data_IF_252185421525
#
_entry.id   IF_252185421525
#
_cell.length_a   1.000
_cell.length_b   1.000
_cell.length_c   1.000
_cell.angle_alpha   90.00
_cell.angle_beta   90.00
_cell.angle_gamma   90.00
#
_symmetry.space_group_name_H-M   'P 1'
#
loop_
_entity.id
_entity.type
_entity.pdbx_description
1 polymer ?
#
# COMPACT_ATOMS: atom_id res chain seq x y z
N UNK A 1 13.94 3.92 -19.48
CA UNK A 1 12.26 4.89 -19.68
C UNK A 1 12.59 5.55 -18.18
N UNK A 2 12.80 6.75 -17.99
CA UNK A 2 12.69 7.47 -17.25
C UNK A 2 10.79 7.68 -17.07
N UNK A 3 10.37 7.06 -16.18
CA UNK A 3 9.17 6.84 -15.56
C UNK A 3 8.66 8.22 -15.23
N UNK A 4 7.58 8.99 -16.39
CA UNK A 4 6.99 10.50 -16.12
C UNK A 4 7.40 11.03 -14.93
N UNK A 5 7.75 12.18 -14.49
CA UNK A 5 7.50 12.71 -13.34
C UNK A 5 6.08 13.94 -13.86
N UNK A 6 5.46 12.78 -13.65
CA UNK A 6 3.60 14.02 -14.02
C UNK A 6 4.05 14.97 -12.70
N UNK A 7 3.76 15.96 -12.76
CA UNK A 7 3.30 17.03 -11.80
C UNK A 7 2.07 16.75 -11.42
N UNK A 8 2.14 15.68 -10.33
CA UNK A 8 0.70 15.62 -9.53
C UNK A 8 0.77 16.95 -8.85
N UNK A 9 -0.64 16.93 -8.70
CA UNK A 9 -0.80 18.08 -7.70
C UNK A 9 -0.78 18.03 -6.55
N UNK A 10 0.08 19.13 -5.52
CA UNK A 10 0.10 18.67 -4.13
C UNK A 10 -0.79 18.21 -3.69
N UNK A 11 -0.67 17.30 -2.40
CA UNK A 11 -1.40 16.86 -1.70
C UNK A 11 -1.98 18.05 -0.52
N UNK A 12 -3.42 17.51 -0.62
CA UNK A 12 -4.02 18.47 0.39
C UNK A 12 -4.09 18.36 1.85
N UNK A 13 -3.93 19.74 2.72
CA UNK A 13 -3.25 19.69 4.12
C UNK A 13 -4.77 18.66 4.80
N UNK A 14 -5.75 18.57 4.33
CA UNK A 14 -7.26 18.14 4.92
C UNK A 14 -6.69 16.75 4.15
N UNK A 15 -6.20 16.37 3.36
CA UNK A 15 -6.09 14.65 3.25
C UNK A 15 -5.03 13.95 3.89
N UNK A 16 -4.39 15.03 4.19
CA UNK A 16 -2.95 14.42 5.56
C UNK A 16 -3.47 14.24 6.64
N UNK A 17 -4.27 15.73 7.23
CA UNK A 17 -4.90 15.21 8.40
C UNK A 17 -5.79 14.04 8.49
N UNK A 18 -6.62 13.86 7.33
CA UNK A 18 -7.94 12.43 7.41
C UNK A 18 -6.48 10.92 7.45
N UNK A 19 -5.74 11.14 6.83
CA UNK A 19 -4.92 10.03 7.02
C UNK A 19 -3.97 9.55 8.34
N UNK A 20 -3.38 10.78 8.83
CA UNK A 20 -2.98 10.90 10.62
C UNK A 20 -4.12 10.30 11.81
N UNK A 21 -5.83 11.11 10.99
CA UNK A 21 -6.29 10.74 11.81
C UNK A 21 -7.26 9.26 11.76
N UNK A 22 -7.13 8.88 10.63
CA UNK A 22 -7.77 7.28 10.28
C UNK A 22 -6.44 6.63 10.74
N UNK A 23 -5.24 6.68 10.82
CA UNK A 23 -4.06 5.79 11.67
C UNK A 23 -3.66 6.18 13.30
N UNK A 24 -4.78 6.88 13.68
CA UNK A 24 -4.69 7.70 15.20
C UNK A 24 -5.88 6.59 15.46
N UNK A 25 -7.05 6.54 14.79
CA UNK A 25 -8.00 5.91 15.68
C UNK A 25 -7.95 4.42 15.13
N UNK A 26 -7.07 3.55 14.06
CA UNK A 26 -6.93 2.43 14.09
C UNK A 26 -5.87 1.79 14.83
N UNK A 27 -5.07 2.84 15.13
CA UNK A 27 -3.87 2.32 16.62
C UNK A 27 -4.12 2.65 17.78
N UNK A 28 -5.32 3.44 17.77
CA UNK A 28 -6.12 3.68 19.05
C UNK A 28 -7.26 2.37 19.73
N UNK A 29 -7.89 1.75 18.46
CA UNK A 29 -8.76 0.78 18.23
C UNK A 29 -7.94 -0.72 18.76
N UNK A 30 -6.36 -1.12 18.00
CA UNK A 30 -6.05 -1.89 18.24
C UNK A 30 -5.46 -2.29 19.61
N UNK A 31 -5.17 -0.81 20.52
CA UNK A 31 -4.43 -0.83 21.85
C UNK A 31 -5.93 -0.84 22.51
N UNK A 32 -6.99 -0.67 22.70
CA UNK A 32 -7.78 -0.76 23.36
C UNK A 32 -8.93 -0.71 21.89
N UNK A 33 -10.13 -2.57 22.02
CA UNK A 33 -10.62 -2.99 21.38
C UNK A 33 -11.90 -2.39 21.28
N UNK A 34 -12.33 -1.73 23.01
CA UNK A 34 -13.32 -0.89 23.38
C UNK A 34 -13.69 0.32 22.79
N UNK A 35 -12.35 0.93 22.04
CA UNK A 35 -12.60 2.18 21.46
C UNK A 35 -13.01 1.84 19.76
N UNK A 36 -14.20 2.83 19.27
CA UNK A 36 -15.04 2.71 17.84
C UNK A 36 -13.43 2.79 17.15
N UNK A 37 -13.86 1.14 15.76
CA UNK A 37 -13.15 1.36 15.32
C UNK A 37 -12.54 2.54 13.94
N UNK A 38 -11.58 2.62 12.99
CA UNK A 38 -11.37 3.41 12.49
C UNK A 38 -12.23 3.78 10.77
N UNK A 39 -12.72 5.04 10.98
CA UNK A 39 -13.56 5.32 9.86
C UNK A 39 -13.10 5.05 8.57
N UNK A 40 -13.42 4.53 7.55
CA UNK A 40 -12.42 3.97 6.42
C UNK A 40 -12.58 5.12 5.38
N UNK A 41 -13.84 6.11 5.39
CA UNK A 41 -14.40 7.25 4.90
C UNK A 41 -12.68 8.32 4.55
N UNK A 42 -12.40 8.38 6.29
CA UNK A 42 -10.91 9.64 6.01
C UNK A 42 -10.09 8.95 4.92
N UNK A 43 -10.14 8.22 4.71
CA UNK A 43 -8.94 7.67 3.85
C UNK A 43 -9.20 7.98 2.16
N UNK A 44 -10.72 8.81 2.36
CA UNK A 44 -10.90 8.86 1.06
C UNK A 44 -10.74 10.34 0.85
N UNK A 45 -10.27 11.26 1.89
CA UNK A 45 -10.42 12.23 1.90
C UNK A 45 -9.20 13.44 1.00
N UNK A 46 -9.62 13.86 -0.10
CA UNK A 46 -9.12 14.41 -1.30
C UNK A 46 -8.58 13.50 -1.98
N UNK A 47 -9.00 12.50 -2.35
CA UNK A 47 -9.05 11.89 -3.83
C UNK A 47 -9.95 12.41 -4.96
N UNK A 48 -9.83 12.72 -6.08
CA UNK A 48 -8.87 12.23 -6.89
C UNK A 48 -7.36 12.58 -5.97
N UNK A 49 -6.00 11.77 -5.98
CA UNK A 49 -5.09 11.84 -5.68
C UNK A 49 -3.36 11.45 -6.06
N UNK A 50 -2.77 12.21 -6.91
CA UNK A 50 -1.70 11.55 -7.80
C UNK A 50 -2.35 10.92 -9.08
N UNK A 51 -1.91 9.80 -8.91
CA UNK A 51 -2.54 8.53 -10.20
C UNK A 51 -3.79 7.77 -9.58
N UNK A 52 -4.06 8.10 -8.05
CA UNK A 52 -5.10 7.18 -7.92
C UNK A 52 -6.73 8.47 -8.03
N UNK A 53 -7.46 7.97 -9.25
CA UNK A 53 -8.72 8.63 -9.97
C UNK A 53 -9.73 8.58 -9.05
N UNK A 54 -10.26 7.83 -8.35
CA UNK A 54 -11.74 7.24 -7.16
C UNK A 54 -10.95 5.99 -6.30
N UNK A 55 -12.08 6.82 -5.45
CA UNK A 55 -12.25 5.39 -4.52
C UNK A 55 -13.13 5.47 -3.70
N UNK A 56 -13.77 4.54 -2.99
CA UNK A 56 -15.10 3.97 -2.28
C UNK A 56 -15.22 3.28 -1.34
N UNK A 57 -15.65 3.30 -0.39
CA UNK A 57 -16.34 1.84 0.90
C UNK A 57 -16.60 1.38 0.38
N UNK A 58 -16.42 0.17 0.18
CA UNK A 58 -17.32 -1.06 -0.28
C UNK A 58 -17.23 -1.57 1.26
N UNK A 59 -18.58 -2.59 1.36
CA UNK A 59 -18.73 -3.76 2.28
C UNK A 59 -18.58 -5.12 1.59
N UNK A 60 -17.62 -5.66 2.06
CA UNK A 60 -17.63 -7.42 1.71
C UNK A 60 -18.66 -8.21 2.12
N UNK A 61 -19.32 -8.64 0.67
CA UNK A 61 -20.67 -9.54 1.59
C UNK A 61 -20.43 -10.50 2.08
N UNK A 62 -18.87 -11.57 1.54
CA UNK A 62 -18.90 -12.66 2.35
C UNK A 62 -17.73 -12.24 3.60
N UNK A 63 -17.08 -11.49 4.31
CA UNK A 63 -16.50 -11.41 5.51
C UNK A 63 -17.44 -10.18 6.37
N UNK A 64 -18.26 -9.49 5.86
CA UNK A 64 -18.84 -8.25 6.68
C UNK A 64 -17.82 -6.78 6.90
N UNK A 65 -16.61 -7.08 6.84
CA UNK A 65 -15.37 -6.27 6.69
C UNK A 65 -15.43 -4.90 5.55
N UNK A 66 -14.96 -3.47 6.42
CA UNK A 66 -15.62 -2.75 5.33
C UNK A 66 -13.93 -3.44 4.45
N UNK A 67 -13.62 -2.45 2.84
CA UNK A 67 -12.46 -2.71 1.98
C UNK A 67 -12.84 -1.62 1.53
N UNK A 68 -11.75 -0.98 0.76
CA UNK A 68 -11.74 0.11 -0.42
C UNK A 68 -11.44 -0.50 -1.86
N UNK A 69 -12.34 -0.02 -2.41
CA UNK A 69 -12.45 -0.06 -4.01
C UNK A 69 -11.74 1.33 -4.41
N UNK A 70 -10.70 0.94 -5.87
CA UNK A 70 -10.45 2.20 -6.08
C UNK A 70 -9.78 1.85 -7.38
N UNK A 71 -9.46 2.72 -8.26
CA UNK A 71 -8.93 3.38 -9.82
C UNK A 71 -7.80 3.93 -9.76
N UNK A 72 -6.64 3.38 -10.60
CA UNK A 72 -5.54 4.03 -10.79
C UNK A 72 -5.59 4.70 -12.29
N UNK A 73 -6.08 6.02 -12.68
CA UNK A 73 -5.83 6.42 -13.89
C UNK A 73 -7.25 6.06 -14.48
N UNK A 74 -7.15 5.72 -15.34
CA UNK A 74 -8.40 5.08 -16.41
C UNK A 74 -8.02 3.28 -16.37
N UNK A 75 -7.94 2.65 -15.30
CA UNK A 75 -8.06 1.25 -15.25
C UNK A 75 -9.40 0.96 -14.39
N UNK A 76 -9.22 -0.23 -14.33
CA UNK A 76 -10.25 -1.06 -13.87
C UNK A 76 -10.17 -1.31 -12.24
N UNK A 77 -11.55 -1.51 -11.65
CA UNK A 77 -11.57 -0.98 -10.13
C UNK A 77 -10.41 -2.07 -9.55
N UNK A 78 -9.66 -2.02 -8.15
CA UNK A 78 -8.62 -3.02 -7.40
C UNK A 78 -10.04 -2.59 -5.80
N UNK A 79 -9.58 -3.77 -5.17
CA UNK A 79 -10.34 -4.46 -4.01
C UNK A 79 -9.04 -3.58 -2.62
N UNK A 80 -9.15 -3.23 -2.09
CA UNK A 80 -7.54 -3.49 -0.85
C UNK A 80 -8.63 -3.50 0.51
N UNK A 81 -7.87 -3.86 1.15
CA UNK A 81 -8.17 -3.79 3.14
C UNK A 81 -7.49 -1.83 2.97
N UNK A 82 -8.83 -1.63 4.04
CA UNK A 82 -8.23 -0.16 4.91
C UNK A 82 -7.22 0.20 4.95
N UNK A 83 -6.24 -0.39 5.89
CA UNK A 83 -4.81 -0.53 6.24
C UNK A 83 -3.82 -0.79 5.04
N UNK A 84 -4.07 -1.41 4.30
CA UNK A 84 -3.46 -1.03 2.96
C UNK A 84 -3.54 -0.33 2.22
N UNK A 85 -4.71 0.02 1.75
CA UNK A 85 -5.09 1.45 1.27
C UNK A 85 -4.12 2.97 2.18
N UNK A 86 -4.16 2.54 3.01
CA UNK A 86 -3.57 3.90 4.56
C UNK A 86 -1.77 3.43 3.47
N UNK A 87 -1.46 2.40 3.94
CA UNK A 87 -0.35 2.35 3.46
C UNK A 87 -0.01 2.86 1.94
N UNK A 88 -0.29 2.63 0.54
CA UNK A 88 -0.41 3.46 -0.80
C UNK A 88 -0.62 4.23 -0.43
N UNK A 89 -1.58 4.92 -0.22
CA UNK A 89 -1.88 6.73 0.41
C UNK A 89 -0.76 7.43 0.76
N UNK A 90 0.09 6.98 2.01
CA UNK A 90 1.29 7.30 2.97
C UNK A 90 2.43 6.99 2.03
N UNK A 91 2.48 6.22 1.51
CA UNK A 91 3.94 5.86 0.65
C UNK A 91 4.02 7.19 -0.56
N UNK A 92 2.54 7.26 -1.24
CA UNK A 92 2.09 8.58 -2.53
C UNK A 92 1.80 9.75 -2.18
N UNK A 93 1.99 9.97 -0.68
CA UNK A 93 1.63 11.02 0.20
C UNK A 93 2.57 12.40 -0.45
N UNK A 94 3.83 12.15 -0.77
CA UNK A 94 4.53 13.06 -1.41
C UNK A 94 5.34 12.78 -3.20
N UNK A 95 3.82 12.20 -3.94
CA UNK A 95 4.14 11.89 -4.64
C UNK A 95 5.60 10.66 -5.24
N UNK A 96 5.22 9.79 -4.47
CA UNK A 96 5.96 8.34 -4.44
C UNK A 96 5.62 7.82 -5.69
N UNK A 97 5.94 7.71 -6.97
CA UNK A 97 4.91 6.97 -8.06
C UNK A 97 3.99 6.18 -7.90
N UNK A 98 3.17 6.30 -8.25
CA UNK A 98 2.52 4.76 -8.50
C UNK A 98 1.81 4.70 -10.36
N UNK A 99 1.96 3.53 -10.49
CA UNK A 99 1.47 3.00 -12.15
C UNK A 99 1.36 1.11 -11.83
N UNK A 100 0.58 0.77 -13.17
CA UNK A 100 0.51 -0.50 -13.17
C UNK A 100 1.11 -0.59 -14.21
N UNK A 101 2.10 -1.67 -14.49
CA UNK A 101 2.91 -2.09 -14.91
C UNK A 101 2.07 -3.06 -15.87
N UNK A 102 2.49 -2.60 -17.74
CA UNK A 102 1.65 -3.18 -18.60
C UNK A 102 2.64 -4.46 -19.85
N UNK A 103 3.64 -4.37 -19.26
CA UNK A 103 4.71 -5.65 -20.32
C UNK A 103 4.95 -6.81 -19.86
N UNK A 104 3.49 -7.41 -19.37
CA UNK A 104 3.45 -8.83 -19.39
C UNK A 104 3.02 -9.22 -20.60
N UNK A 105 3.38 -9.87 -21.80
CA UNK A 105 2.99 -10.78 -22.39
C UNK A 105 3.99 -12.27 -22.33
N UNK A 106 3.76 -13.43 -21.67
CA UNK A 106 3.74 -14.12 -21.82
C UNK A 106 4.61 -14.96 -20.43
N UNK A 107 4.75 -15.78 -19.92
CA UNK A 107 4.79 -16.73 -19.26
C UNK A 107 3.97 -16.91 -17.56
N UNK A 108 4.72 -17.67 -16.87
CA UNK A 108 4.04 -18.40 -15.79
C UNK A 108 4.16 -17.86 -14.79
N UNK A 109 5.10 -16.04 -14.75
CA UNK A 109 5.66 -15.71 -13.73
C UNK A 109 5.35 -14.26 -13.59
N UNK A 110 5.01 -13.79 -12.27
CA UNK A 110 4.86 -12.07 -11.97
C UNK A 110 3.34 -11.68 -12.21
N UNK A 111 2.56 -11.73 -11.57
CA UNK A 111 1.53 -11.08 -11.33
C UNK A 111 1.95 -9.76 -10.19
N UNK A 112 2.76 -9.09 -10.90
CA UNK A 112 2.96 -8.20 -9.89
C UNK A 112 2.87 -6.80 -10.52
N UNK A 113 1.18 -6.03 -10.78
CA UNK A 113 0.38 -5.54 -11.58
C UNK A 113 0.79 -3.93 -11.01
N UNK A 114 1.27 -3.53 -9.61
CA UNK A 114 0.92 -2.20 -9.28
C UNK A 114 2.43 -2.33 -8.47
N UNK A 115 3.04 -1.15 -8.95
CA UNK A 115 4.34 -0.85 -8.71
C UNK A 115 4.42 0.32 -7.77
N UNK A 116 4.83 0.90 -6.73
CA UNK A 116 5.24 2.06 -6.49
C UNK A 116 6.44 2.58 -6.61
N UNK A 117 6.78 4.17 -6.24
CA UNK A 117 7.98 4.23 -6.79
C UNK A 117 8.74 4.85 -7.87
N UNK A 118 9.49 5.40 -8.27
CA UNK A 118 9.99 5.93 -9.52
C UNK A 118 11.09 5.23 -9.73
N UNK A 119 11.78 3.77 -9.46
CA UNK A 119 13.05 3.26 -10.13
C UNK A 119 12.71 2.00 -10.54
N UNK A 120 11.12 1.24 -10.32
CA UNK A 120 10.54 0.34 -10.25
C UNK A 120 10.95 -0.76 -9.09
N UNK A 121 10.75 -1.96 -9.16
CA UNK A 121 10.85 -3.33 -8.98
C UNK A 121 10.25 -3.10 -7.47
N UNK A 122 9.69 -2.35 -6.70
CA UNK A 122 8.58 -2.10 -5.54
C UNK A 122 7.00 -2.31 -6.10
N UNK A 123 6.60 -3.62 -5.99
CA UNK A 123 5.45 -4.10 -5.99
C UNK A 123 4.49 -3.38 -4.78
N UNK A 124 3.19 -3.52 -4.95
CA UNK A 124 2.24 -3.28 -3.42
C UNK A 124 2.19 -4.32 -2.84
N UNK A 125 2.14 -5.81 -3.86
CA UNK A 125 1.23 -6.87 -3.19
C UNK A 125 2.55 -7.57 -2.02
N UNK A 126 4.30 -7.21 -2.78
CA UNK A 126 5.14 -7.57 -2.05
C UNK A 126 5.23 -7.02 -0.80
N UNK A 127 5.50 -5.48 -0.97
CA UNK A 127 4.61 -4.57 0.54
C UNK A 127 3.94 -4.68 1.70
N UNK A 128 2.71 -5.40 0.89
CA UNK A 128 1.29 -5.96 1.76
C UNK A 128 2.16 -7.16 2.40
N UNK A 129 2.38 -7.87 2.11
CA UNK A 129 3.08 -9.56 2.30
C UNK A 129 4.03 -9.10 3.55
N UNK A 130 4.66 -8.24 2.84
CA UNK A 130 6.30 -8.26 3.33
C UNK A 130 6.77 -9.54 3.13
N UNK A 131 7.18 -10.00 2.00
CA UNK A 131 7.64 -10.64 0.91
C UNK A 131 9.24 -11.07 0.83
N UNK A 132 10.15 -11.95 1.31
CA UNK A 132 11.29 -11.24 1.59
C UNK A 132 12.26 -12.08 0.46
N UNK A 133 13.33 -11.58 0.61
CA UNK A 133 14.64 -12.29 -0.55
C UNK A 133 14.14 -13.98 -1.32
N UNK A 134 14.20 -14.47 -2.44
CA UNK A 134 13.44 -15.52 -2.21
C UNK A 134 11.94 -16.19 -2.40
N UNK A 135 11.44 -14.99 -1.80
CA UNK A 135 9.91 -15.23 -1.65
C UNK A 135 8.81 -14.30 -2.77
N UNK A 136 8.10 -14.79 -3.33
CA UNK A 136 6.95 -14.04 -4.27
C UNK A 136 5.70 -14.57 -3.78
N UNK A 137 5.52 -13.29 -3.77
CA UNK A 137 3.63 -12.99 -3.41
C UNK A 137 2.63 -13.83 -4.68
N UNK A 138 1.96 -14.33 -4.41
CA UNK A 138 0.78 -14.72 -5.58
C UNK A 138 -0.92 -14.36 -4.96
N UNK A 139 -1.31 -13.84 -5.69
CA UNK A 139 -2.98 -13.70 -5.68
C UNK A 139 -3.62 -14.91 -5.77
N UNK A 140 -4.55 -15.16 -5.16
CA UNK A 140 -5.29 -16.17 -5.43
C UNK A 140 -6.84 -15.69 -5.34
N UNK A 141 -7.61 -16.11 -6.98
CA UNK A 141 -8.36 -15.48 -7.43
C UNK A 141 -8.64 -14.52 -8.60
N UNK A 142 -9.36 -13.28 -8.31
CA UNK A 142 -9.34 -11.97 -8.92
C UNK A 142 -8.37 -11.75 -8.85
N UNK A 143 -7.22 -10.47 -10.00
CA UNK A 143 -5.77 -10.20 -9.67
C UNK A 143 -6.25 -8.95 -9.39
N UNK A 144 -7.81 -8.16 -9.57
CA UNK A 144 -8.26 -7.31 -8.91
C UNK A 144 -8.30 -7.06 -7.30
N UNK A 145 -8.23 -8.30 -6.98
CA UNK A 145 -8.49 -8.37 -5.64
C UNK A 145 -6.93 -8.45 -4.77
N UNK A 146 -6.64 -7.03 -4.13
CA UNK A 146 -5.17 -7.15 -3.39
C UNK A 146 -5.71 -6.95 -1.63
N UNK A 147 -6.86 -7.46 -1.55
CA UNK A 147 -6.51 -7.77 0.10
C UNK A 147 -5.54 -9.12 0.87
N UNK A 148 -5.27 -9.03 1.87
CA UNK A 148 -4.84 -9.59 2.24
C UNK A 148 -4.65 -11.16 2.34
N UNK A 149 -6.09 -11.59 2.24
CA UNK A 149 -6.65 -12.91 2.46
C UNK A 149 -6.99 -13.58 1.01
N UNK A 150 -6.31 -13.12 -0.09
CA UNK A 150 -6.10 -13.33 -1.43
C UNK A 150 -4.53 -13.59 -2.09
N UNK A 151 -3.54 -13.03 -0.63
CA UNK A 151 -2.04 -13.34 -1.22
C UNK A 151 -1.63 -14.42 -0.45
N UNK A 152 -0.82 -15.24 -0.93
CA UNK A 152 0.14 -16.05 -0.05
C UNK A 152 2.04 -15.84 -0.57
N UNK A 153 2.37 -16.02 0.20
CA UNK A 153 3.75 -16.00 -0.07
C UNK A 153 4.34 -17.49 -0.68
N UNK A 154 4.75 -17.64 -1.41
CA UNK A 154 5.61 -18.89 -1.69
C UNK A 154 6.82 -18.78 -2.62
N UNK A 155 7.84 -19.29 -2.11
CA UNK A 155 9.21 -20.05 -2.84
C UNK A 155 9.11 -19.44 -4.23
N UNK A 156 9.81 -18.13 -4.32
CA UNK A 156 10.92 -17.30 -6.08
C UNK A 156 11.90 -17.87 -6.48
N UNK A 157 12.13 -17.55 -7.33
CA UNK A 157 13.66 -16.93 -7.21
C UNK A 157 14.34 -15.94 -7.11
N UNK A 158 15.73 -16.19 -6.71
CA UNK A 158 16.49 -15.19 -5.84
C UNK A 158 16.94 -14.23 -7.01
N UNK A 159 15.37 -13.24 -7.10
CA UNK A 159 15.96 -12.01 -7.74
C UNK A 159 16.02 -10.78 -6.52
N UNK A 160 17.02 -9.72 -6.61
CA UNK A 160 16.59 -8.49 -5.86
C UNK A 160 15.49 -7.91 -6.16
N UNK A 161 14.13 -8.44 -5.46
CA UNK A 161 13.09 -7.27 -5.67
C UNK A 161 13.17 -6.62 -4.11
N UNK A 162 12.99 -5.25 -4.53
CA UNK A 162 13.15 -4.37 -3.96
C UNK A 162 11.29 -4.37 -2.98
N UNK A 163 11.62 -4.31 -1.58
CA UNK A 163 10.95 -4.31 -0.64
C UNK A 163 10.60 -2.50 0.78
N UNK A 164 10.39 -2.82 1.93
CA UNK A 164 9.49 -1.98 2.31
C UNK A 164 10.82 -1.11 3.12
N UNK A 165 12.31 -1.25 2.98
CA UNK A 165 13.60 -0.36 3.15
C UNK A 165 13.88 0.40 2.39
N UNK A 166 13.42 0.02 0.50
CA UNK A 166 13.51 0.50 -0.36
C UNK A 166 12.43 1.66 -0.60
N UNK A 167 10.81 0.76 -0.53
CA UNK A 167 9.89 2.02 -0.34
C UNK A 167 10.30 2.90 0.41
N UNK A 168 10.28 2.91 1.43
CA UNK A 168 11.19 3.85 2.48
C UNK A 168 11.88 4.98 1.96
N UNK A 169 12.83 4.48 1.58
CA UNK A 169 13.92 5.31 1.20
C UNK A 169 13.90 5.92 0.31
N UNK A 170 12.63 5.73 -0.87
CA UNK A 170 12.01 6.41 -2.02
C UNK A 170 11.16 7.38 -1.39
N UNK A 171 10.16 7.19 -0.26
CA UNK A 171 9.36 7.46 -0.15
C UNK A 171 9.67 8.85 0.88
N UNK A 172 11.28 8.89 1.41
CA UNK A 172 11.86 10.35 2.04
C UNK A 172 12.51 10.87 0.98
N UNK A 173 12.64 9.95 -0.24
CA UNK A 173 13.33 11.15 -0.89
C UNK A 173 12.20 12.05 -1.71
N UNK A 174 11.07 11.65 -2.01
CA UNK A 174 9.56 12.18 -2.60
C UNK A 174 9.34 13.02 -1.33
N UNK A 175 9.65 13.01 -0.18
CA UNK A 175 9.12 14.00 0.90
C UNK A 175 10.11 15.63 0.58
N UNK A 176 11.19 15.13 0.41
CA UNK A 176 12.67 15.93 0.34
C UNK A 176 12.50 16.83 -0.76
N UNK A 177 11.90 16.11 -1.91
CA UNK A 177 11.38 16.77 -3.01
C UNK A 177 9.85 17.98 -3.02
N UNK A 178 9.46 17.41 -2.28
CA UNK A 178 8.09 17.87 -2.45
C UNK A 178 7.44 18.80 -1.36
N UNK A 179 7.49 18.20 -0.17
CA UNK A 179 6.80 18.90 1.25
C UNK A 179 7.38 20.13 1.13
N UNK A 180 8.27 20.34 1.27
CA UNK A 180 8.30 22.04 1.37
C UNK A 180 7.86 22.83 0.30
N UNK A 181 7.93 23.27 -0.52
CA UNK A 181 7.28 23.21 -1.82
C UNK A 181 5.55 23.32 -1.85
N UNK A 182 5.24 21.85 -1.05
CA UNK A 182 3.87 22.01 -0.85
C UNK A 182 3.19 22.81 0.22
N UNK A 183 4.17 23.32 1.06
CA UNK A 183 3.59 23.72 2.16
C UNK A 183 3.13 22.81 3.62
N UNK A 184 3.45 21.22 3.26
CA UNK A 184 3.36 20.51 4.33
C UNK A 184 4.51 19.91 5.08
N UNK A 185 5.31 20.90 5.26
CA UNK A 185 6.67 20.29 5.92
C UNK A 185 6.80 20.78 7.41
N UNK A 186 5.58 21.98 8.02
CA UNK A 186 5.11 22.72 9.18
C UNK A 186 3.89 21.67 9.65
N UNK A 187 3.27 20.83 8.93
CA UNK A 187 2.18 20.00 9.49
C UNK A 187 2.84 18.58 9.51
N UNK A 188 4.03 18.08 8.84
CA UNK A 188 4.30 16.85 8.78
C UNK A 188 5.78 17.10 8.93
N UNK A 189 6.65 16.80 9.61
CA UNK A 189 8.62 16.56 10.04
C UNK A 189 8.48 15.55 8.95
N UNK A 190 9.85 15.76 8.59
CA UNK A 190 10.57 13.97 8.08
C UNK A 190 10.30 13.25 9.05
N UNK A 191 11.00 14.03 10.39
CA UNK A 191 10.67 12.79 11.11
C UNK A 191 9.12 11.66 11.32
N UNK A 192 8.34 12.66 11.38
CA UNK A 192 6.80 12.12 11.89
C UNK A 192 6.89 11.51 10.87
N UNK A 193 6.91 11.80 9.10
CA UNK A 193 6.58 10.79 7.73
C UNK A 193 7.25 9.79 7.98
N UNK A 194 8.32 9.74 8.33
CA UNK A 194 9.21 8.39 8.33
C UNK A 194 8.60 7.15 9.46
N UNK A 195 8.01 8.32 10.41
CA UNK A 195 7.60 7.04 11.42
C UNK A 195 6.31 6.82 11.02
N UNK A 196 5.50 7.63 10.18
CA UNK A 196 4.11 7.54 9.44
C UNK A 196 4.38 6.31 8.71
N UNK A 197 5.12 6.33 7.48
CA UNK A 197 5.38 5.13 7.00
C UNK A 197 5.49 3.96 7.14
N UNK A 198 6.73 4.19 8.65
CA UNK A 198 6.75 2.24 9.40
C UNK A 198 5.56 2.01 10.36
N UNK A 199 4.62 2.96 10.47
CA UNK A 199 3.58 3.02 11.04
C UNK A 199 2.28 2.24 10.33
N UNK A 200 2.42 2.35 9.14
CA UNK A 200 1.33 2.15 7.66
C UNK A 200 1.61 0.61 7.74
N UNK A 201 3.03 0.54 7.50
CA UNK A 201 3.39 -1.02 7.45
C UNK A 201 3.32 -1.90 8.48
N UNK A 202 3.66 -1.10 9.77
CA UNK A 202 3.33 -1.84 10.92
C UNK A 202 1.71 -2.67 11.62
N UNK A 203 1.11 -1.41 10.94
CA UNK A 203 -0.76 -1.57 11.12
C UNK A 203 -1.27 -2.37 10.18
N UNK A 204 -0.72 -2.81 9.37
CA UNK A 204 -1.17 -3.29 8.18
C UNK A 204 -0.61 -5.12 8.67
N UNK A 205 0.69 -5.43 9.10
CA UNK A 205 0.98 -6.65 10.03
C UNK A 205 0.19 -7.35 11.06
N UNK A 206 -0.15 -6.16 11.64
CA UNK A 206 -1.52 -6.43 13.10
C UNK A 206 -1.89 -7.43 12.62
N UNK A 207 -3.17 -6.19 11.81
CA UNK A 207 -3.99 -6.66 11.36
C UNK A 207 -4.11 -7.57 10.49
N UNK A 208 -2.96 -8.04 9.65
CA UNK A 208 -3.38 -9.48 8.40
C UNK A 208 -2.41 -9.73 8.38
N UNK A 209 -1.17 -9.91 9.27
CA UNK A 209 0.07 -10.83 9.19
C UNK A 209 0.05 -12.17 9.45
N UNK A 210 -1.03 -12.26 10.26
CA UNK A 210 -1.65 -13.40 10.63
C UNK A 210 -1.39 -14.75 9.36
N UNK A 211 -2.51 -14.32 8.44
CA UNK A 211 -2.69 -14.61 7.00
C UNK A 211 -1.79 -15.19 6.51
N UNK A 212 -0.24 -14.82 6.39
CA UNK A 212 1.04 -15.03 5.88
C UNK A 212 1.88 -16.26 7.29
N UNK A 213 1.33 -15.83 8.16
CA UNK A 213 1.19 -17.43 9.08
C UNK A 213 1.87 -18.56 8.70
N UNK A 214 0.76 -19.22 8.03
CA UNK A 214 0.38 -20.63 7.44
C UNK A 214 1.17 -21.52 6.38
N UNK A 215 1.92 -21.00 5.52
CA UNK A 215 2.62 -20.87 4.45
C UNK A 215 3.76 -21.67 4.50
N UNK A 216 4.04 -22.05 5.24
CA UNK A 216 5.14 -23.63 5.71
C UNK A 216 4.96 -24.94 4.72
N UNK A 217 5.53 -25.06 3.97
CA UNK A 217 5.24 -26.42 3.45
C UNK A 217 5.35 -27.45 3.97
N UNK A 218 4.75 -28.36 4.14
CA UNK A 218 4.53 -30.05 5.09
C UNK A 218 6.01 -30.35 4.91
N UNK A 219 6.46 -30.17 6.28
CA UNK A 219 7.87 -31.25 6.27
C UNK A 219 7.83 -32.58 5.14
N UNK A 220 8.48 -32.57 4.01
CA UNK A 220 8.52 -34.02 3.55
C UNK A 220 9.78 -34.69 4.69
N UNK A 221 9.15 -35.58 5.33
CA UNK A 221 10.16 -36.68 5.81
C UNK A 221 10.65 -37.37 4.82
N UNK A 222 11.91 -37.32 4.70
CA UNK A 222 12.98 -37.76 3.89
C UNK A 222 12.88 -39.26 4.55
#
# INVERSE_FOLDING_TARGET
>A
MTRSVTNYEPTKPEALKALLEYYNQAALHLRNPSAPEADPALLLDGIPHGPISSARVISDSLTGSPAIAFTIKERNERTIDPEGFLMLRVLILFAMGLHIDKNQKGGAERRDYIEVGHDGGITLLRLLADAQQGEMVKQQGDHHDLRAATLTIVVGPPSAIRGRREALAEALNSYGQNALQWGLSTALSRKDYQALVRASFRLFDITHGHLFMGALPPFRSQ
#
